data_IF_906698343623
#
_entry.id   IF_906698343623
#
_cell.length_a   1.000
_cell.length_b   1.000
_cell.length_c   1.000
_cell.angle_alpha   90.00
_cell.angle_beta   90.00
_cell.angle_gamma   90.00
#
_symmetry.space_group_name_H-M   'P 1'
#
loop_
_entity.id
_entity.type
_entity.pdbx_description
1 polymer ?
#
# COMPACT_ATOMS: atom_id res chain seq x y z
N UNK A 1 -10.93 -13.18 -17.09
CA UNK A 1 -9.53 -12.77 -15.87
C UNK A 1 -9.99 -14.38 -14.85
N UNK A 2 -8.46 -14.02 -15.03
CA UNK A 2 -8.36 -15.58 -13.88
C UNK A 2 -8.56 -15.23 -12.56
N UNK A 3 -9.59 -15.89 -11.84
CA UNK A 3 -10.08 -15.74 -10.25
C UNK A 3 -9.25 -15.00 -9.27
N UNK A 4 -7.53 -15.91 -9.81
CA UNK A 4 -6.92 -15.43 -8.69
C UNK A 4 -6.23 -14.23 -8.51
N UNK A 5 -5.88 -13.89 -9.94
CA UNK A 5 -5.60 -12.38 -10.16
C UNK A 5 -6.52 -11.08 -9.62
N UNK A 6 -7.99 -11.28 -9.91
CA UNK A 6 -8.81 -10.49 -9.43
C UNK A 6 -7.93 -10.69 -8.00
N UNK A 7 -8.06 -11.90 -6.83
CA UNK A 7 -8.50 -11.76 -5.67
C UNK A 7 -6.95 -10.94 -5.28
N UNK A 8 -5.81 -11.41 -6.10
CA UNK A 8 -4.83 -10.55 -5.52
C UNK A 8 -4.80 -8.91 -5.49
N UNK A 9 -5.71 -8.35 -6.55
CA UNK A 9 -5.56 -6.94 -7.11
C UNK A 9 -6.51 -6.23 -6.09
N UNK A 10 -7.58 -7.29 -5.54
CA UNK A 10 -8.70 -6.80 -5.07
C UNK A 10 -7.51 -6.54 -3.24
N UNK A 11 -6.40 -7.58 -3.09
CA UNK A 11 -5.92 -7.61 -1.44
C UNK A 11 -5.24 -6.41 -1.75
N UNK A 12 -4.65 -5.96 -2.76
CA UNK A 12 -3.70 -4.77 -3.24
C UNK A 12 -4.51 -3.62 -2.82
N UNK A 13 -5.22 -3.37 -3.36
CA UNK A 13 -6.28 -2.47 -3.30
C UNK A 13 -6.77 -1.84 -1.83
N UNK A 14 -7.09 -3.32 -0.78
CA UNK A 14 -7.63 -3.86 0.72
C UNK A 14 -6.37 -3.02 1.25
N UNK A 15 -4.55 -3.10 1.09
CA UNK A 15 -3.64 -2.98 2.14
C UNK A 15 -3.46 -1.23 1.62
N UNK A 16 -3.48 -0.67 0.27
CA UNK A 16 -3.48 0.33 0.09
C UNK A 16 -4.31 1.43 0.90
N UNK A 17 -5.42 1.08 0.95
CA UNK A 17 -6.52 1.55 1.77
C UNK A 17 -6.41 1.97 3.22
N UNK A 18 -5.85 0.62 3.48
CA UNK A 18 -6.03 0.48 4.83
C UNK A 18 -4.65 1.15 5.41
N UNK A 19 -2.94 1.21 4.84
CA UNK A 19 -2.20 2.18 4.72
C UNK A 19 -2.82 3.84 4.77
N UNK A 20 -3.45 4.03 3.96
CA UNK A 20 -3.81 5.48 3.69
C UNK A 20 -4.73 6.18 5.27
N UNK A 21 -5.83 4.98 5.74
CA UNK A 21 -6.64 5.23 6.94
C UNK A 21 -5.67 5.21 8.08
N UNK A 22 -4.11 4.57 8.18
CA UNK A 22 -3.32 4.89 9.10
C UNK A 22 -2.40 5.94 9.14
N UNK A 23 -2.43 6.49 7.65
CA UNK A 23 -1.53 7.96 7.94
C UNK A 23 -2.49 9.04 7.97
N UNK A 24 -3.49 9.12 8.12
CA UNK A 24 -5.04 9.88 8.44
C UNK A 24 -4.94 9.54 9.77
N UNK A 25 -4.99 8.42 10.64
CA UNK A 25 -4.68 8.60 11.61
C UNK A 25 -3.68 9.12 12.70
N UNK A 26 -2.75 9.01 11.89
CA UNK A 26 -1.50 9.60 12.46
C UNK A 26 -1.33 10.80 12.37
N UNK A 27 -1.94 11.59 11.55
CA UNK A 27 -2.12 13.07 11.36
C UNK A 27 -3.38 13.36 11.96
N UNK A 28 -3.95 12.68 12.46
CA UNK A 28 -5.15 13.37 13.41
C UNK A 28 -4.75 13.38 14.92
N UNK A 29 -3.99 12.55 15.58
CA UNK A 29 -3.13 12.25 16.59
C UNK A 29 -1.96 13.28 16.90
N UNK A 30 -0.93 13.77 15.53
CA UNK A 30 -0.36 14.26 15.86
C UNK A 30 -0.52 15.67 15.26
N UNK A 31 -2.10 16.16 15.25
CA UNK A 31 -1.80 17.56 14.28
C UNK A 31 -1.17 17.71 13.29
N UNK A 32 0.08 17.23 12.78
CA UNK A 32 0.72 17.41 11.49
C UNK A 32 0.36 17.40 10.55
N UNK A 33 0.57 18.06 9.79
CA UNK A 33 -0.68 18.08 8.15
C UNK A 33 0.33 18.29 7.32
N UNK A 34 0.73 16.78 6.79
CA UNK A 34 1.92 16.35 5.47
C UNK A 34 1.08 17.39 4.45
N UNK A 35 1.85 17.64 3.28
CA UNK A 35 1.48 17.77 2.34
C UNK A 35 1.03 17.35 1.53
N UNK A 36 0.04 17.08 0.37
CA UNK A 36 -0.58 15.98 -0.35
C UNK A 36 0.02 15.15 -1.35
N UNK A 37 1.58 15.84 -1.54
CA UNK A 37 2.10 15.08 -2.81
C UNK A 37 2.57 14.46 -1.75
N UNK A 38 3.12 14.13 -0.49
CA UNK A 38 4.18 13.40 0.73
C UNK A 38 3.05 11.94 0.85
N UNK A 39 1.74 12.23 0.86
CA UNK A 39 1.04 11.49 1.24
C UNK A 39 0.80 10.39 0.05
N UNK A 40 0.51 10.84 -1.17
CA UNK A 40 0.15 10.78 -2.26
C UNK A 40 1.72 10.13 -2.58
N UNK A 41 2.95 10.41 -2.68
CA UNK A 41 4.10 9.59 -3.17
C UNK A 41 4.23 8.34 -1.97
N UNK A 42 4.01 8.64 -0.74
CA UNK A 42 4.38 7.79 -0.07
C UNK A 42 3.40 6.31 0.01
N UNK A 43 1.96 6.98 -0.64
CA UNK A 43 0.62 5.99 -0.77
C UNK A 43 1.21 5.05 -2.05
N UNK A 44 1.79 5.98 -2.82
CA UNK A 44 2.02 5.13 -4.54
C UNK A 44 3.40 4.13 -4.05
N UNK A 45 4.05 4.53 -3.24
CA UNK A 45 5.70 3.66 -3.11
C UNK A 45 4.81 2.25 -1.88
N UNK A 46 4.05 2.61 -1.37
CA UNK A 46 3.85 1.65 -0.44
C UNK A 46 2.98 0.26 -0.81
N UNK A 47 1.84 0.56 -1.81
CA UNK A 47 1.02 0.47 -2.86
C UNK A 47 1.49 -0.52 -3.95
N UNK A 48 2.86 0.34 -4.44
CA UNK A 48 3.49 -0.64 -5.21
C UNK A 48 4.69 -1.55 -4.95
N UNK A 49 4.85 -0.85 -3.76
CA UNK A 49 6.57 -1.56 -3.64
C UNK A 49 6.51 -2.99 -2.59
N UNK A 50 4.96 -2.84 -1.99
CA UNK A 50 4.53 -4.08 -1.08
C UNK A 50 4.37 -5.33 -1.94
N UNK A 51 3.70 -5.23 -2.99
CA UNK A 51 3.33 -6.37 -4.06
C UNK A 51 4.83 -6.88 -4.28
N UNK A 52 5.76 -5.75 -5.22
CA UNK A 52 7.01 -6.54 -6.16
C UNK A 52 7.80 -6.74 -4.40
N UNK A 53 7.39 -6.08 -3.35
CA UNK A 53 8.86 -6.97 -2.89
C UNK A 53 8.55 -8.45 -2.52
N UNK A 54 6.93 -8.46 -2.73
CA UNK A 54 6.07 -9.70 -1.81
C UNK A 54 6.42 -11.08 -3.50
N UNK A 55 6.36 -10.34 -4.45
CA UNK A 55 6.73 -11.07 -5.51
C UNK A 55 8.24 -11.60 -5.54
N UNK A 56 9.04 -10.74 -5.32
CA UNK A 56 10.38 -11.10 -5.29
C UNK A 56 10.98 -11.86 -4.38
N UNK A 57 10.02 -11.92 -3.55
CA UNK A 57 10.85 -12.47 -2.11
C UNK A 57 10.32 -13.89 -2.27
N UNK A 58 9.20 -14.21 -3.06
CA UNK A 58 8.32 -15.37 -3.82
C UNK A 58 9.47 -16.10 -4.48
N UNK A 59 10.12 -15.46 -5.15
CA UNK A 59 10.76 -16.21 -6.12
C UNK A 59 12.23 -15.98 -5.97
N UNK A 60 12.68 -15.53 -4.47
CA UNK A 60 13.94 -15.47 -3.98
C UNK A 60 13.91 -17.03 -3.04
N UNK A 61 12.58 -17.34 -2.21
CA UNK A 61 12.70 -18.29 -1.17
C UNK A 61 12.32 -19.50 -2.00
N UNK A 62 12.47 -19.55 -3.24
CA UNK A 62 12.16 -21.21 -4.24
C UNK A 62 13.09 -21.23 -4.82
#
# INVERSE_FOLDING_TARGET
MNPRVKASLLWGVVGALAFLVLLQGYQLVTGYRYSVPVIVGTTLVVAIGAPILTYIAHGALD
#
